data_IF_648362619504
#
_entry.id   IF_648362619504
#
_cell.length_a   1.000
_cell.length_b   1.000
_cell.length_c   1.000
_cell.angle_alpha   90.00
_cell.angle_beta   90.00
_cell.angle_gamma   90.00
#
_symmetry.space_group_name_H-M   'P 1'
#
loop_
_entity.id
_entity.type
_entity.pdbx_description
1 polymer ?
#
# COMPACT_ATOMS: atom_id res chain seq x y z
N UNK A 1 -15.04 63.04 9.42
CA UNK A 1 -15.85 62.84 9.32
C UNK A 1 -15.59 62.17 8.08
N UNK A 2 -14.86 60.63 8.13
CA UNK A 2 -15.12 59.58 7.81
C UNK A 2 -15.12 59.37 6.36
N UNK A 3 -14.19 58.84 5.67
CA UNK A 3 -14.22 57.30 5.87
C UNK A 3 -12.94 56.82 4.92
N UNK A 4 -12.55 55.21 5.20
CA UNK A 4 -12.19 54.43 3.91
C UNK A 4 -12.33 52.95 4.85
N UNK A 5 -12.68 51.95 4.47
CA UNK A 5 -12.65 50.35 4.85
C UNK A 5 -12.20 49.96 3.72
N UNK A 6 -11.54 48.85 4.08
CA UNK A 6 -10.98 47.50 3.13
C UNK A 6 -9.79 47.86 2.40
N UNK A 7 -8.93 47.43 3.61
CA UNK A 7 -7.65 46.95 4.29
C UNK A 7 -7.82 45.17 3.24
N UNK A 8 -7.69 44.40 2.48
CA UNK A 8 -8.38 43.27 1.93
C UNK A 8 -7.28 43.04 0.69
N UNK A 9 -6.47 43.82 0.24
CA UNK A 9 -6.22 43.55 -1.08
C UNK A 9 -4.46 43.56 -1.28
N UNK A 10 -4.11 43.78 -0.31
CA UNK A 10 -2.48 43.82 0.07
C UNK A 10 -1.58 43.23 1.00
N UNK A 11 -1.92 42.22 1.51
CA UNK A 11 -0.79 41.47 2.57
C UNK A 11 -1.03 39.97 1.59
N UNK A 12 -0.84 39.94 0.90
CA UNK A 12 0.16 38.67 0.06
C UNK A 12 1.31 38.93 -0.37
N UNK A 13 2.50 39.61 0.32
CA UNK A 13 3.68 39.30 -0.44
C UNK A 13 5.15 39.44 0.77
N UNK A 14 4.39 38.90 2.26
CA UNK A 14 6.21 39.24 3.27
C UNK A 14 5.74 38.56 4.34
N UNK A 15 6.04 37.21 3.90
CA UNK A 15 6.41 36.73 4.80
C UNK A 15 7.22 35.01 4.29
N UNK A 16 8.77 36.00 4.38
CA UNK A 16 10.24 35.52 3.97
C UNK A 16 11.14 36.32 4.60
N UNK A 17 10.94 35.80 6.20
CA UNK A 17 12.11 36.19 6.64
C UNK A 17 12.61 35.19 7.74
N UNK A 18 13.32 34.61 7.99
CA UNK A 18 13.77 33.55 8.17
C UNK A 18 14.89 34.29 9.82
N UNK A 19 13.97 34.13 10.81
CA UNK A 19 14.82 34.55 12.12
C UNK A 19 14.01 33.44 13.59
N UNK A 20 14.00 32.48 13.29
CA UNK A 20 13.41 31.22 14.60
C UNK A 20 14.33 31.31 15.63
N UNK A 21 14.86 32.41 16.51
CA UNK A 21 15.50 32.32 17.32
C UNK A 21 14.69 31.58 18.77
N UNK A 22 14.61 30.54 19.27
CA UNK A 22 14.66 30.24 20.08
C UNK A 22 13.38 30.70 20.80
N UNK A 23 12.30 29.36 20.14
CA UNK A 23 10.96 28.71 20.97
C UNK A 23 11.14 27.08 20.65
N UNK A 24 10.85 26.57 21.79
CA UNK A 24 9.84 24.98 21.36
C UNK A 24 8.67 24.91 20.63
N UNK A 25 8.32 25.28 19.66
CA UNK A 25 7.29 25.19 18.79
C UNK A 25 6.75 23.73 18.74
N UNK A 26 6.03 23.43 20.02
CA UNK A 26 5.04 22.02 19.76
C UNK A 26 4.60 21.88 18.34
N UNK A 27 4.69 20.76 17.79
CA UNK A 27 4.75 20.23 16.04
C UNK A 27 3.24 20.77 16.12
N UNK A 28 2.40 21.18 16.04
CA UNK A 28 1.13 20.84 15.22
C UNK A 28 1.23 22.07 14.16
N UNK A 29 2.21 21.34 13.56
CA UNK A 29 2.28 21.64 12.34
C UNK A 29 0.96 20.98 11.47
N UNK A 30 0.04 21.41 10.51
CA UNK A 30 -1.28 21.51 9.93
C UNK A 30 -0.80 20.19 9.21
N UNK A 31 -1.38 19.15 9.60
CA UNK A 31 -1.61 17.91 9.64
C UNK A 31 -2.34 17.91 8.23
N UNK A 32 -2.45 18.17 6.99
CA UNK A 32 -2.75 17.49 5.79
C UNK A 32 -2.60 16.18 5.82
N UNK A 33 -3.47 15.01 6.05
CA UNK A 33 -3.12 13.80 6.33
C UNK A 33 -2.71 13.00 5.02
N UNK A 34 -1.79 13.27 5.41
CA UNK A 34 -0.27 12.62 4.86
C UNK A 34 -0.05 10.93 4.67
N UNK A 35 -1.59 10.48 5.74
CA UNK A 35 -1.36 9.14 6.25
C UNK A 35 -2.42 8.62 4.97
N UNK A 36 -2.92 9.22 4.09
CA UNK A 36 -3.41 8.33 3.01
C UNK A 36 -2.82 8.30 1.67
N UNK A 37 -1.47 9.27 1.48
CA UNK A 37 -0.64 9.83 0.69
C UNK A 37 0.90 8.16 0.85
N UNK A 38 1.03 8.12 2.21
CA UNK A 38 1.66 7.27 2.50
C UNK A 38 1.07 5.70 2.30
N UNK A 39 -0.23 5.63 2.77
CA UNK A 39 -0.54 4.02 2.13
C UNK A 39 -1.39 4.01 1.19
N UNK A 40 -1.18 4.62 0.28
CA UNK A 40 -1.34 5.00 -1.70
C UNK A 40 0.07 4.14 -2.01
N UNK A 41 0.91 4.82 -1.37
CA UNK A 41 2.88 4.51 -2.19
C UNK A 41 2.83 3.15 -1.59
N UNK A 42 2.83 3.14 -0.41
CA UNK A 42 2.24 1.72 0.19
C UNK A 42 1.98 0.60 -0.32
N UNK A 43 0.69 0.55 -0.87
CA UNK A 43 -0.13 -0.02 -1.58
C UNK A 43 0.09 -0.51 -3.14
N UNK A 44 0.33 0.79 -3.25
CA UNK A 44 1.43 0.89 -5.55
C UNK A 44 2.60 -0.13 -5.36
N UNK A 45 3.61 0.15 -4.42
CA UNK A 45 4.39 -1.16 -4.15
C UNK A 45 4.38 -2.55 -3.92
N UNK A 46 3.34 -2.59 -2.93
CA UNK A 46 2.71 -4.04 -2.75
C UNK A 46 2.18 -4.81 -4.15
N UNK A 47 1.39 -3.80 -4.94
CA UNK A 47 0.98 -4.45 -5.59
C UNK A 47 2.04 -4.56 -7.14
N UNK A 48 3.27 -4.02 -7.21
CA UNK A 48 3.81 -4.08 -8.05
C UNK A 48 4.72 -5.63 -7.49
N UNK A 49 5.14 -5.66 -5.91
CA UNK A 49 5.36 -7.01 -5.48
C UNK A 49 4.68 -8.07 -6.01
N UNK A 50 3.46 -8.25 -5.96
CA UNK A 50 2.23 -9.07 -5.85
C UNK A 50 2.51 -9.24 -6.93
N UNK A 51 2.18 -8.53 -8.41
CA UNK A 51 2.14 -9.09 -10.03
C UNK A 51 3.54 -9.75 -9.59
N UNK A 52 4.85 -9.22 -9.79
CA UNK A 52 5.96 -10.21 -9.93
C UNK A 52 6.15 -11.19 -9.76
N UNK A 53 5.25 -11.80 -8.04
CA UNK A 53 5.09 -12.86 -8.29
C UNK A 53 4.56 -13.97 -8.44
N UNK A 54 3.02 -13.09 -8.87
CA UNK A 54 2.28 -13.89 -9.66
C UNK A 54 2.34 -14.18 -11.21
N UNK A 55 3.35 -12.90 -12.01
CA UNK A 55 4.03 -13.39 -13.40
C UNK A 55 4.81 -13.87 -13.28
N UNK A 56 5.84 -14.65 -11.72
CA UNK A 56 6.62 -15.98 -11.85
C UNK A 56 5.83 -17.30 -11.20
N UNK A 57 4.55 -17.44 -11.02
CA UNK A 57 4.25 -18.39 -10.86
C UNK A 57 2.99 -18.91 -12.15
N UNK A 58 3.10 -17.69 -13.36
CA UNK A 58 2.56 -18.21 -14.76
C UNK A 58 3.54 -18.63 -15.74
N UNK A 59 4.66 -17.73 -15.49
CA UNK A 59 5.88 -18.22 -15.81
C UNK A 59 6.61 -19.73 -15.97
N UNK A 60 6.36 -20.03 -14.40
CA UNK A 60 6.94 -21.33 -14.39
C UNK A 60 5.52 -22.42 -14.56
N UNK A 61 4.35 -22.26 -14.98
CA UNK A 61 2.96 -22.86 -15.22
C UNK A 61 3.83 -23.97 -16.49
N UNK A 62 3.38 -25.70 -16.32
CA UNK A 62 3.90 -26.09 -17.73
C UNK A 62 2.56 -25.85 -18.82
N UNK A 63 3.12 -25.63 -20.24
CA UNK A 63 2.06 -25.40 -20.83
C UNK A 63 0.68 -26.41 -21.20
N UNK A 64 0.69 -27.31 -20.31
CA UNK A 64 -0.94 -28.35 -20.26
C UNK A 64 -1.47 -27.72 -19.40
N UNK A 65 -1.30 -26.76 -18.34
CA UNK A 65 -1.79 -26.17 -17.09
C UNK A 65 -1.74 -24.92 -17.52
N UNK A 66 -0.92 -24.19 -18.42
CA UNK A 66 -1.18 -22.52 -18.43
C UNK A 66 -2.66 -21.93 -18.18
N UNK A 67 -3.67 -22.28 -18.94
CA UNK A 67 -5.10 -21.90 -18.52
C UNK A 67 -6.00 -21.81 -17.16
N UNK A 68 -5.28 -23.15 -16.58
CA UNK A 68 -5.73 -23.21 -14.88
C UNK A 68 -5.10 -22.31 -13.84
N UNK A 69 -3.59 -22.30 -14.19
CA UNK A 69 -2.89 -21.51 -13.54
C UNK A 69 -3.00 -19.97 -13.45
N UNK A 70 -3.26 -19.62 -14.68
CA UNK A 70 -3.70 -17.96 -14.85
C UNK A 70 -5.28 -17.81 -14.22
N UNK A 71 -6.15 -19.04 -14.55
CA UNK A 71 -7.51 -18.81 -13.66
C UNK A 71 -6.99 -18.37 -12.17
N UNK A 72 -6.80 -19.32 -11.53
CA UNK A 72 -6.16 -19.35 -10.04
C UNK A 72 -5.13 -18.35 -9.37
N UNK A 73 -4.91 -17.54 -10.62
CA UNK A 73 -3.54 -16.39 -10.51
C UNK A 73 -4.36 -15.10 -10.24
N UNK A 74 -5.71 -15.32 -11.21
CA UNK A 74 -6.21 -13.84 -11.00
C UNK A 74 -7.28 -14.23 -9.60
N UNK A 75 -7.71 -15.00 -9.57
CA UNK A 75 -8.73 -14.93 -8.08
C UNK A 75 -8.06 -14.36 -7.54
N UNK A 76 -6.67 -15.33 -6.40
CA UNK A 76 -5.86 -14.66 -5.79
C UNK A 76 -5.40 -13.04 -6.26
N UNK A 77 -5.21 -12.36 -6.94
CA UNK A 77 -4.99 -11.36 -7.48
C UNK A 77 -6.19 -10.43 -7.09
N UNK A 78 -7.25 -10.69 -7.73
CA UNK A 78 -8.66 -10.20 -7.06
C UNK A 78 -8.89 -10.46 -5.63
N UNK A 79 -9.14 -11.45 -4.91
CA UNK A 79 -8.86 -11.83 -3.55
C UNK A 79 -7.60 -10.51 -2.72
N UNK A 80 -6.38 -10.78 -3.15
CA UNK A 80 -5.59 -9.41 -2.19
C UNK A 80 -6.06 -7.81 -2.41
N UNK A 81 -6.35 -7.65 -3.63
CA UNK A 81 -7.38 -6.22 -4.49
C UNK A 81 -8.28 -6.51 -3.38
N UNK A 82 -9.38 -7.11 -3.43
CA UNK A 82 -10.10 -6.76 -2.40
C UNK A 82 -10.13 -6.71 -0.80
N UNK A 83 -9.57 -7.35 -0.47
CA UNK A 83 -9.00 -7.84 1.11
C UNK A 83 -8.34 -6.25 1.25
N UNK A 84 -7.28 -5.82 0.84
CA UNK A 84 -6.77 -4.56 0.83
C UNK A 84 -7.24 -3.70 0.54
N UNK A 85 -8.41 -3.01 -0.42
CA UNK A 85 -9.23 -2.15 -0.28
C UNK A 85 -10.13 -1.91 0.64
N UNK A 86 -10.62 -3.30 1.13
CA UNK A 86 -11.87 -3.17 2.10
C UNK A 86 -10.97 -2.91 3.66
N UNK A 87 -9.83 -3.00 3.50
CA UNK A 87 -9.05 -2.51 5.11
C UNK A 87 -9.00 -1.17 4.96
N UNK A 88 -8.76 -0.60 3.60
CA UNK A 88 -8.60 0.83 3.44
C UNK A 88 -9.36 1.99 4.91
N UNK A 89 -8.89 2.55 5.72
CA UNK A 89 -9.39 3.38 6.42
C UNK A 89 -9.54 2.68 8.15
N UNK A 90 -8.79 1.49 8.22
CA UNK A 90 -8.40 1.04 9.38
C UNK A 90 -7.17 0.51 9.08
N UNK A 91 -6.26 1.91 9.59
CA UNK A 91 -4.65 1.68 9.27
C UNK A 91 -4.06 0.43 10.53
N UNK A 92 -4.60 -0.31 10.83
CA UNK A 92 -3.90 -1.33 11.58
C UNK A 92 -4.35 -2.96 10.98
N UNK A 93 -5.57 -2.68 10.44
CA UNK A 93 -5.79 -3.94 9.91
C UNK A 93 -5.04 -3.80 7.95
N UNK A 94 -4.83 -2.48 7.69
CA UNK A 94 -4.39 -2.25 6.19
C UNK A 94 -2.57 -2.87 6.48
N UNK A 95 -2.32 -2.13 7.19
CA UNK A 95 -0.97 -2.67 7.74
C UNK A 95 -0.15 -4.12 7.98
N UNK A 96 -1.39 -4.48 8.64
CA UNK A 96 -1.34 -5.86 9.02
C UNK A 96 -1.28 -6.98 7.59
N UNK A 97 -1.94 -6.29 6.76
CA UNK A 97 -1.80 -6.98 5.53
C UNK A 97 -1.21 -6.86 4.72
N UNK A 98 -0.78 -5.24 4.52
CA UNK A 98 0.51 -4.80 3.30
C UNK A 98 1.31 -6.36 3.90
N UNK A 99 1.78 -6.27 5.22
CA UNK A 99 2.94 -6.99 5.78
C UNK A 99 2.26 -8.59 5.33
N UNK A 100 1.62 -9.35 5.42
CA UNK A 100 1.07 -10.69 4.81
C UNK A 100 1.32 -10.71 3.92
N UNK A 101 0.65 -10.02 2.79
CA UNK A 101 0.84 -10.35 1.31
C UNK A 101 2.51 -9.47 1.00
N UNK A 102 3.12 -9.00 1.67
CA UNK A 102 4.48 -8.79 1.13
C UNK A 102 5.15 -10.07 1.27
N UNK A 103 5.29 -10.46 2.48
CA UNK A 103 5.65 -12.30 2.86
C UNK A 103 5.16 -12.71 2.32
N UNK A 104 4.09 -13.13 1.79
CA UNK A 104 3.85 -14.39 0.41
C UNK A 104 4.22 -14.32 -0.54
N UNK A 105 3.82 -12.97 -1.17
CA UNK A 105 4.49 -12.40 -2.41
C UNK A 105 6.12 -12.79 -2.48
N UNK A 106 7.23 -12.81 -1.39
CA UNK A 106 8.58 -12.99 -1.27
C UNK A 106 8.60 -14.35 -0.92
N UNK A 107 8.15 -15.39 -0.31
CA UNK A 107 8.06 -16.94 -0.59
C UNK A 107 8.04 -17.08 -1.78
N UNK A 108 6.81 -16.82 -2.98
CA UNK A 108 6.32 -17.23 -3.93
C UNK A 108 7.70 -16.72 -4.53
N UNK A 109 8.16 -15.50 -4.59
CA UNK A 109 8.85 -15.38 -5.51
C UNK A 109 10.44 -15.97 -5.61
N UNK A 110 10.59 -16.74 -4.12
CA UNK A 110 11.69 -17.55 -3.90
C UNK A 110 11.57 -18.69 -3.73
N UNK A 111 10.46 -19.63 -4.16
CA UNK A 111 10.15 -20.83 -4.28
C UNK A 111 10.38 -21.34 -5.62
N UNK A 112 11.04 -22.57 -5.64
CA UNK A 112 11.34 -22.98 -7.57
C UNK A 112 10.22 -23.18 -8.40
N UNK A 113 10.67 -23.05 -9.31
CA UNK A 113 9.83 -23.26 -10.31
C UNK A 113 8.42 -23.82 -10.27
N UNK A 114 8.79 -25.33 -10.05
CA UNK A 114 7.86 -26.60 -10.03
C UNK A 114 6.27 -26.29 -8.55
N UNK A 115 7.07 -25.32 -7.40
CA UNK A 115 6.92 -25.49 -6.32
C UNK A 115 5.99 -23.88 -6.27
N UNK A 116 6.01 -22.97 -7.09
CA UNK A 116 5.59 -21.20 -6.82
C UNK A 116 4.00 -21.64 -7.12
N UNK A 117 3.23 -22.36 -8.09
CA UNK A 117 2.06 -22.74 -7.85
C UNK A 117 1.35 -23.09 -6.41
N UNK A 118 1.69 -24.09 -5.91
CA UNK A 118 1.48 -24.45 -4.45
C UNK A 118 1.76 -23.29 -3.45
N UNK A 119 3.12 -22.56 -3.65
CA UNK A 119 3.39 -21.61 -2.29
C UNK A 119 2.39 -20.57 -2.69
N UNK A 120 1.98 -19.85 -4.15
CA UNK A 120 1.09 -19.05 -3.89
C UNK A 120 -0.58 -19.57 -3.45
N UNK A 121 -0.93 -20.64 -3.17
CA UNK A 121 -2.25 -21.43 -3.10
C UNK A 121 -1.99 -20.81 -1.36
N UNK A 122 -0.92 -21.55 -0.99
CA UNK A 122 -0.97 -22.12 0.49
C UNK A 122 -1.25 -20.13 0.86
N UNK A 123 0.39 -19.42 0.53
CA UNK A 123 0.29 -18.05 1.37
C UNK A 123 -0.49 -16.99 0.80
N UNK A 124 -1.18 -17.43 -0.24
CA UNK A 124 -1.88 -15.57 -0.47
C UNK A 124 -3.13 -16.41 0.18
N UNK A 125 -4.05 -17.49 0.07
CA UNK A 125 -4.90 -17.80 1.51
C UNK A 125 -4.55 -17.63 2.77
N UNK A 126 -3.60 -17.43 2.95
CA UNK A 126 -3.10 -17.39 4.42
C UNK A 126 -3.35 -15.92 4.62
N UNK A 127 -2.84 -14.93 3.38
CA UNK A 127 -2.59 -13.77 3.68
C UNK A 127 -3.82 -12.68 3.75
N UNK A 128 -4.92 -13.36 3.26
CA UNK A 128 -6.41 -12.79 3.07
C UNK A 128 -7.11 -12.97 4.48
N UNK A 129 -6.32 -14.16 5.32
CA UNK A 129 -7.32 -14.10 6.97
C UNK A 129 -6.87 -12.83 7.57
N UNK A 130 -8.40 -12.65 8.24
CA UNK A 130 -7.99 -11.68 9.43
C UNK A 130 -7.65 -11.92 10.68
N UNK A 131 -6.56 -13.08 10.80
CA UNK A 131 -5.88 -13.16 11.60
C UNK A 131 -4.64 -13.47 11.71
N UNK A 132 -3.35 -13.95 12.89
CA UNK A 132 -2.15 -13.05 12.40
C UNK A 132 -1.62 -14.56 11.76
N UNK A 133 -0.95 -14.28 10.70
CA UNK A 133 -0.19 -14.84 9.92
C UNK A 133 1.22 -15.55 11.07
N UNK A 134 0.71 -17.13 10.47
CA UNK A 134 1.92 -17.29 11.64
C UNK A 134 3.34 -17.30 11.06
N UNK A 135 4.51 -17.15 11.17
CA UNK A 135 5.78 -16.76 10.66
C UNK A 135 6.42 -18.34 11.65
#
# INVERSE_FOLDING_TARGET
MARVKNIAATLILAIIMVAIASLPITSAVIAIDNSNVADDAALAELTTIIKKALDGVIAAAPPSKMTEVKYDVLEHEFTATSVLHKAKGDKEKLAKYIKAYKIAAKLVTAAKPESKFRMMEDTFTLAARPSPFPL
#
